data_IF_219798742292
#
_entry.id   IF_219798742292
#
_cell.length_a   1.000
_cell.length_b   1.000
_cell.length_c   1.000
_cell.angle_alpha   90.00
_cell.angle_beta   90.00
_cell.angle_gamma   90.00
#
_symmetry.space_group_name_H-M   'P 1'
#
loop_
_entity.id
_entity.type
_entity.pdbx_description
1 polymer ?
#
# COMPACT_ATOMS: atom_id res chain seq x y z
N UNK A 1 12.28 -23.63 -7.90
CA UNK A 1 10.59 -23.24 -6.99
C UNK A 1 11.68 -23.34 -5.60
N UNK A 2 10.95 -22.34 -4.90
CA UNK A 2 11.06 -21.75 -3.53
C UNK A 2 9.87 -22.93 -2.50
N UNK A 3 10.14 -24.36 -1.86
CA UNK A 3 9.51 -24.12 -1.09
C UNK A 3 9.07 -23.63 -0.10
N UNK A 4 8.05 -23.64 0.41
CA UNK A 4 7.32 -23.37 1.47
C UNK A 4 6.80 -23.82 2.28
N UNK A 5 7.02 -24.02 3.78
CA UNK A 5 6.48 -25.00 4.66
C UNK A 5 5.59 -24.34 5.87
N UNK A 6 4.53 -24.28 5.80
CA UNK A 6 3.18 -23.55 6.97
C UNK A 6 3.86 -24.56 7.92
N UNK A 7 3.36 -24.53 8.80
CA UNK A 7 3.40 -24.95 10.26
C UNK A 7 1.70 -24.41 11.05
N UNK A 8 1.32 -25.62 12.13
CA UNK A 8 0.47 -24.78 12.81
C UNK A 8 -1.30 -24.35 12.25
N UNK A 9 -0.83 -25.17 10.80
CA UNK A 9 -2.55 -25.25 10.11
C UNK A 9 -3.64 -26.14 10.60
N UNK A 10 -4.76 -25.25 11.10
CA UNK A 10 -5.80 -26.12 11.58
C UNK A 10 -5.92 -26.93 11.01
N UNK A 11 -6.86 -28.50 11.47
CA UNK A 11 -6.80 -29.51 10.54
C UNK A 11 -8.35 -29.62 10.10
N UNK A 12 -9.53 -28.56 10.45
CA UNK A 12 -9.89 -28.31 9.73
C UNK A 12 -10.03 -27.10 8.43
N UNK A 13 -8.72 -26.16 8.29
CA UNK A 13 -8.38 -25.41 6.90
C UNK A 13 -8.05 -26.76 6.62
N UNK A 14 -7.34 -27.76 6.60
CA UNK A 14 -6.69 -28.20 5.72
C UNK A 14 -7.85 -29.53 5.14
N UNK A 15 -8.67 -30.09 5.69
CA UNK A 15 -9.24 -31.09 4.94
C UNK A 15 -10.90 -29.51 4.07
N UNK A 16 -10.30 -28.52 4.94
CA UNK A 16 -11.33 -28.02 3.70
C UNK A 16 -10.81 -27.76 2.72
N UNK A 17 -8.97 -27.53 2.82
CA UNK A 17 -8.44 -27.52 1.41
C UNK A 17 -8.32 -28.34 0.29
N UNK A 18 -8.37 -29.92 0.84
CA UNK A 18 -8.17 -31.07 0.41
C UNK A 18 -9.69 -31.48 -0.13
N UNK A 19 -10.99 -31.22 0.08
CA UNK A 19 -12.13 -31.03 -0.26
C UNK A 19 -12.31 -30.26 -1.51
N UNK A 20 -11.90 -28.66 -1.34
CA UNK A 20 -11.58 -27.70 -2.61
C UNK A 20 -10.57 -28.55 -3.73
N UNK A 21 -9.46 -28.84 -3.71
CA UNK A 21 -8.94 -29.80 -4.75
C UNK A 21 -9.35 -30.57 -5.28
N UNK A 22 -10.11 -31.71 -4.52
CA UNK A 22 -10.86 -32.89 -4.85
C UNK A 22 -12.17 -32.39 -5.57
N UNK A 23 -12.79 -31.33 -5.37
CA UNK A 23 -13.94 -30.84 -6.14
C UNK A 23 -13.63 -30.24 -7.32
N UNK A 24 -12.23 -29.03 -7.66
CA UNK A 24 -11.79 -28.70 -8.99
C UNK A 24 -10.73 -29.82 -9.75
N UNK A 25 -10.60 -31.44 -9.02
CA UNK A 25 -9.74 -31.82 -9.50
C UNK A 25 -7.71 -31.55 -9.49
N UNK A 26 -7.99 -30.90 -8.78
CA UNK A 26 -6.65 -30.57 -8.15
C UNK A 26 -5.39 -31.20 -7.33
N UNK A 27 -4.34 -30.92 -7.88
CA UNK A 27 -3.49 -31.36 -6.32
C UNK A 27 -3.66 -30.72 -5.12
N UNK A 28 -3.59 -30.83 -3.73
CA UNK A 28 -3.78 -29.96 -2.94
C UNK A 28 -2.75 -28.66 -2.88
N UNK A 29 -1.43 -29.15 -3.24
CA UNK A 29 -0.41 -27.87 -3.70
C UNK A 29 -1.01 -27.20 -4.40
N UNK A 30 -1.13 -27.04 -5.69
CA UNK A 30 -1.90 -26.42 -6.33
C UNK A 30 -3.27 -25.60 -6.39
N UNK A 31 -4.01 -26.03 -5.34
CA UNK A 31 -5.22 -25.12 -4.55
C UNK A 31 -4.33 -24.09 -3.65
N UNK A 32 -3.42 -24.83 -2.82
CA UNK A 32 -2.72 -23.83 -1.73
C UNK A 32 -2.29 -22.72 -2.48
N UNK A 33 -1.27 -23.03 -4.02
CA UNK A 33 -0.56 -21.88 -4.87
C UNK A 33 -1.60 -20.89 -5.44
N UNK A 34 -2.99 -21.38 -5.26
CA UNK A 34 -4.18 -20.36 -6.33
C UNK A 34 -4.36 -19.69 -4.86
N UNK A 35 -4.94 -19.99 -4.07
CA UNK A 35 -5.26 -19.55 -2.80
C UNK A 35 -4.44 -18.55 -2.13
N UNK A 36 -3.08 -18.78 -2.11
CA UNK A 36 -1.80 -17.45 -1.65
C UNK A 36 -1.86 -16.93 -3.06
N UNK A 37 -1.63 -16.91 -4.24
CA UNK A 37 -1.96 -15.96 -5.31
C UNK A 37 -3.32 -14.92 -5.33
N UNK A 38 -4.40 -15.65 -5.35
CA UNK A 38 -5.51 -14.67 -4.73
C UNK A 38 -5.07 -13.79 -3.67
N UNK A 39 -5.06 -14.03 -2.43
CA UNK A 39 -4.52 -13.43 -1.16
C UNK A 39 -3.54 -12.27 -1.43
N UNK A 40 -2.77 -12.60 -1.95
CA UNK A 40 -1.42 -11.92 -2.63
C UNK A 40 -2.24 -10.45 -3.43
N UNK A 41 -2.89 -11.19 -4.39
CA UNK A 41 -3.01 -9.88 -5.37
C UNK A 41 -4.36 -8.94 -5.11
N UNK A 42 -5.30 -9.90 -4.14
CA UNK A 42 -6.05 -8.99 -3.09
C UNK A 42 -5.83 -7.90 -2.36
N UNK A 43 -4.63 -8.39 -1.78
CA UNK A 43 -3.75 -7.73 -0.59
C UNK A 43 -3.17 -6.58 -1.60
N UNK A 44 -2.31 -6.73 -3.02
CA UNK A 44 -1.99 -5.74 -3.93
C UNK A 44 -2.73 -5.19 -4.11
N UNK A 45 -3.98 -4.99 -4.52
CA UNK A 45 -5.07 -4.36 -4.96
C UNK A 45 -5.36 -3.01 -3.83
N UNK A 46 -5.59 -4.11 -2.91
CA UNK A 46 -6.19 -2.97 -1.54
C UNK A 46 -4.79 -1.85 -1.17
N UNK A 47 -3.49 -2.28 -1.39
CA UNK A 47 -2.27 -1.46 -1.42
C UNK A 47 -2.25 -0.26 -1.96
N UNK A 48 -2.52 -0.80 -3.46
CA UNK A 48 -3.27 0.27 -4.40
C UNK A 48 -3.77 1.48 -4.13
N UNK A 49 -5.33 0.30 -3.83
CA UNK A 49 -6.22 1.40 -3.75
C UNK A 49 -6.03 2.84 -2.29
N UNK A 50 -5.05 2.29 -1.47
CA UNK A 50 -5.10 3.15 -0.31
C UNK A 50 -3.73 4.03 -0.91
N UNK A 51 -3.12 3.85 -1.75
CA UNK A 51 -2.07 4.92 -1.99
C UNK A 51 -2.65 5.69 -2.99
N UNK A 52 -3.67 5.50 -3.98
CA UNK A 52 -4.24 6.16 -4.85
C UNK A 52 -5.37 7.15 -3.62
N UNK A 53 -5.92 6.61 -2.57
CA UNK A 53 -6.77 7.45 -1.89
C UNK A 53 -5.79 8.52 -1.19
N UNK A 54 -4.44 7.89 -0.70
CA UNK A 54 -3.63 9.05 -0.33
C UNK A 54 -3.27 10.20 -1.20
N UNK A 55 -2.78 9.65 -2.38
CA UNK A 55 -2.37 10.57 -3.95
C UNK A 55 -3.19 11.89 -3.86
N UNK A 56 -5.12 11.47 -4.33
CA UNK A 56 -6.24 12.42 -4.00
C UNK A 56 -6.34 13.09 -3.29
N UNK A 57 -6.21 12.42 -1.57
CA UNK A 57 -6.11 13.45 -0.88
C UNK A 57 -5.29 14.52 -0.33
N UNK A 58 -4.24 14.39 -0.83
CA UNK A 58 -3.05 15.00 -0.92
C UNK A 58 -3.18 16.25 -2.26
N UNK A 59 -3.59 15.87 -3.56
CA UNK A 59 -3.84 16.65 -4.47
C UNK A 59 -5.13 17.47 -4.22
N UNK A 60 -6.12 17.19 -3.66
CA UNK A 60 -7.22 17.96 -3.16
C UNK A 60 -6.97 18.49 -2.35
N UNK A 61 -6.04 18.47 -1.28
CA UNK A 61 -5.79 19.35 0.05
C UNK A 61 -4.60 20.70 -1.05
N UNK A 62 -3.73 20.15 -1.99
CA UNK A 62 -3.15 21.03 -2.50
C UNK A 62 -4.10 21.82 -3.36
N UNK A 63 -4.57 21.31 -3.82
CA UNK A 63 -5.63 22.37 -4.59
C UNK A 63 -6.69 23.11 -3.62
N UNK A 64 -6.85 22.79 -2.41
CA UNK A 64 -7.63 23.39 -1.45
C UNK A 64 -6.93 24.58 -0.46
N UNK A 65 -5.71 24.67 -0.34
CA UNK A 65 -4.37 25.38 -0.31
C UNK A 65 -4.05 26.14 -1.19
N UNK A 66 -4.20 25.65 -2.73
CA UNK A 66 -3.87 26.39 -3.71
C UNK A 66 -4.62 27.62 -4.03
N UNK A 67 -4.49 28.19 -3.12
CA UNK A 67 -4.36 30.08 -3.52
C UNK A 67 -3.11 30.18 -4.46
N UNK A 68 -3.50 31.12 -5.57
CA UNK A 68 -2.11 32.24 -6.19
C UNK A 68 -1.79 32.41 -5.35
N UNK A 69 -0.31 32.18 -5.39
CA UNK A 69 0.92 32.20 -4.62
C UNK A 69 1.54 33.63 -5.52
N UNK A 70 1.55 34.80 -5.19
CA UNK A 70 2.23 35.53 -6.00
C UNK A 70 3.32 35.41 -6.25
N UNK A 71 4.94 35.97 -6.63
CA UNK A 71 5.74 35.64 -6.59
C UNK A 71 6.33 36.72 -5.15
N UNK A 72 5.97 37.71 -4.99
CA UNK A 72 5.96 38.82 -3.70
C UNK A 72 5.64 37.92 -2.18
N UNK A 73 4.52 36.89 -2.51
CA UNK A 73 4.43 36.28 -1.10
C UNK A 73 5.18 35.12 -1.03
N UNK A 74 5.95 34.75 -1.94
CA UNK A 74 7.25 33.32 -1.77
C UNK A 74 8.24 33.94 -2.02
N UNK A 75 8.47 35.32 -1.93
CA UNK A 75 9.81 36.29 -1.62
C UNK A 75 10.17 36.62 -0.55
N UNK A 76 8.62 36.97 0.27
CA UNK A 76 8.70 37.53 1.29
C UNK A 76 8.41 35.88 2.25
N UNK A 77 8.50 34.78 1.99
CA UNK A 77 8.53 33.62 2.56
C UNK A 77 9.77 33.72 2.40
N UNK A 78 10.70 33.29 1.65
CA UNK A 78 12.06 32.99 1.50
C UNK A 78 13.00 34.13 2.58
N UNK A 79 12.30 34.85 2.47
CA UNK A 79 13.11 36.27 3.65
C UNK A 79 13.62 35.53 4.99
N UNK A 80 11.89 35.65 5.02
CA UNK A 80 11.52 35.21 6.58
C UNK A 80 12.97 34.26 6.99
N UNK A 81 12.46 32.50 5.97
CA UNK A 81 12.87 31.48 6.06
C UNK A 81 14.70 31.96 6.14
N UNK A 82 15.04 32.62 5.09
CA UNK A 82 16.94 33.00 5.60
C UNK A 82 17.03 33.98 6.77
N UNK A 83 16.15 34.66 7.53
CA UNK A 83 16.55 35.25 8.51
C UNK A 83 16.49 34.31 9.75
N UNK A 84 15.42 32.79 9.69
CA UNK A 84 15.31 32.34 10.81
C UNK A 84 16.63 31.42 10.35
N UNK A 85 17.52 31.09 9.04
CA UNK A 85 18.72 30.39 9.12
C UNK A 85 19.57 30.99 9.48
N UNK A 86 19.67 32.33 9.07
CA UNK A 86 20.56 33.01 9.64
C UNK A 86 21.00 33.06 11.11
N UNK A 87 19.54 33.37 11.92
CA UNK A 87 19.02 33.09 13.62
C UNK A 87 20.00 31.71 14.16
N UNK A 88 19.31 30.96 13.39
CA UNK A 88 20.62 29.03 13.81
C UNK A 88 21.99 29.11 13.26
N UNK A 89 22.75 30.41 13.06
CA UNK A 89 24.43 30.40 12.45
C UNK A 89 24.50 29.46 11.27
N UNK A 90 23.54 29.36 9.94
CA UNK A 90 23.66 29.07 9.05
C UNK A 90 24.15 30.41 8.19
#
# INVERSE_FOLDING_TARGET
MKALTVTDLPDAVVAVIERRAADRGLTVEEEVRRLLETAYSADAAALHDAQLARLRATLQASIEHGGTVSDAQLDAALAAKADELAKQGY
#
